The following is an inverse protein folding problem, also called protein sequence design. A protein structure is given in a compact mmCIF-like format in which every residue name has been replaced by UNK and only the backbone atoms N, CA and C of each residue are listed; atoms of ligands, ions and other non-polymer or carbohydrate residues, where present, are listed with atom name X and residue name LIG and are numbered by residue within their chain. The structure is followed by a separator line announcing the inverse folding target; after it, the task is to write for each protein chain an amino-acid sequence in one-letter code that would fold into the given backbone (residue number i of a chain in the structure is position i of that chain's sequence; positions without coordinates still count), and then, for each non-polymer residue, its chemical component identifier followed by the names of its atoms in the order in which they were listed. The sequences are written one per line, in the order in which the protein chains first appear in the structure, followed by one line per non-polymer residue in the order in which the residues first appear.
data_IF_582443814590
#
_entry.id   IF_582443814590
#
_cell.length_a   1.000
_cell.length_b   1.000
_cell.length_c   1.000
_cell.angle_alpha   90.00
_cell.angle_beta   90.00
_cell.angle_gamma   90.00
#
_symmetry.space_group_name_H-M   'P 1'
#
loop_
_entity.id
_entity.type
_entity.pdbx_description
1 polymer ?
#
# COMPACT_ATOMS: atom_id res chain seq x y z
N UNK A 1 67.45 -7.70 -8.87
CA UNK A 1 65.80 -7.53 -9.20
C UNK A 1 64.83 -7.24 -7.78
N UNK A 2 64.84 -6.13 -7.92
CA UNK A 2 63.73 -6.09 -6.56
C UNK A 2 62.85 -4.51 -7.25
N UNK A 3 61.68 -4.95 -7.84
CA UNK A 3 60.67 -3.83 -8.15
C UNK A 3 59.65 -3.90 -7.05
N UNK A 4 59.85 -2.45 -6.36
CA UNK A 4 58.81 -2.12 -5.27
C UNK A 4 57.56 -1.31 -6.06
N UNK A 5 57.30 -1.78 -6.60
CA UNK A 5 55.44 -0.94 -7.31
C UNK A 5 54.88 -0.56 -5.70
N UNK A 6 54.75 0.92 -5.70
CA UNK A 6 53.89 1.48 -4.37
C UNK A 6 52.78 2.12 -5.14
N UNK A 7 51.73 0.41 -4.45
CA UNK A 7 50.26 1.19 -5.12
C UNK A 7 49.89 2.51 -3.89
N UNK A 8 49.46 3.47 -5.04
CA UNK A 8 49.04 4.51 -4.46
C UNK A 8 47.16 3.83 -4.42
N UNK A 9 47.01 3.54 -2.95
CA UNK A 9 46.02 3.59 -2.23
C UNK A 9 45.14 5.16 -2.33
N UNK A 10 44.53 5.44 -3.47
CA UNK A 10 43.47 6.95 -3.77
C UNK A 10 42.27 6.49 -2.72
N UNK A 11 42.22 6.62 -1.30
CA UNK A 11 41.30 6.68 -0.39
C UNK A 11 40.38 7.87 -1.10
N UNK A 12 39.28 7.73 -1.56
CA UNK A 12 38.61 8.51 -1.20
C UNK A 12 37.75 8.97 -0.48
N UNK A 13 38.28 9.77 0.08
CA UNK A 13 37.70 10.42 1.54
C UNK A 13 36.48 11.32 0.87
N UNK A 14 35.18 10.25 1.56
CA UNK A 14 33.76 11.00 1.54
C UNK A 14 33.89 12.46 1.90
N UNK A 15 33.94 13.23 0.86
CA UNK A 15 33.67 14.62 1.85
C UNK A 15 32.09 14.73 2.11
N UNK A 16 32.12 15.03 3.33
CA UNK A 16 31.47 15.23 4.27
C UNK A 16 30.49 16.82 3.91
N UNK A 17 29.85 16.25 3.19
CA UNK A 17 28.98 17.52 2.00
C UNK A 17 27.42 17.36 2.24
N UNK A 18 26.89 18.64 2.45
CA UNK A 18 25.31 18.71 2.89
C UNK A 18 24.82 18.40 1.09
N UNK A 19 23.51 17.62 1.10
CA UNK A 19 22.55 17.30 -0.05
C UNK A 19 22.24 18.59 -0.74
N UNK A 20 23.32 19.18 -2.13
CA UNK A 20 23.40 20.16 -2.52
C UNK A 20 22.18 19.59 -3.73
N UNK A 21 21.59 20.49 -3.73
CA UNK A 21 20.19 20.21 -4.87
C UNK A 21 19.61 21.57 -5.69
N UNK A 22 19.98 21.94 -6.77
CA UNK A 22 19.06 22.87 -7.61
C UNK A 22 17.47 22.66 -7.95
N UNK A 23 16.73 23.30 -6.83
CA UNK A 23 14.99 22.14 -7.24
C UNK A 23 15.04 22.90 -9.06
N UNK A 24 15.71 23.98 -9.65
CA UNK A 24 15.10 24.35 -10.91
C UNK A 24 15.55 23.42 -12.38
N UNK A 25 16.84 22.44 -11.71
CA UNK A 25 16.90 22.07 -12.51
C UNK A 25 16.77 20.66 -12.23
N UNK A 26 15.90 19.43 -13.43
CA UNK A 26 15.57 18.38 -13.34
C UNK A 26 16.60 16.92 -13.15
N UNK A 27 18.01 17.41 -13.90
CA UNK A 27 19.00 16.42 -13.73
C UNK A 27 19.71 16.91 -11.79
N UNK A 28 19.63 18.27 -11.61
CA UNK A 28 20.43 18.13 -10.10
C UNK A 28 19.60 17.67 -9.08
N UNK A 29 17.87 17.29 -9.42
CA UNK A 29 16.94 16.83 -8.56
C UNK A 29 17.27 15.57 -8.90
N UNK A 30 17.53 14.80 -9.90
CA UNK A 30 17.78 13.24 -10.03
C UNK A 30 18.75 12.73 -9.49
N UNK A 31 20.13 13.40 -9.66
CA UNK A 31 21.31 13.46 -9.05
C UNK A 31 21.53 13.17 -7.03
N UNK A 32 20.22 14.06 -6.73
CA UNK A 32 20.17 14.41 -5.33
C UNK A 32 19.50 13.34 -5.04
N UNK A 33 17.76 13.08 -5.69
CA UNK A 33 17.12 11.75 -5.82
C UNK A 33 18.15 10.05 -5.63
N UNK A 34 18.53 10.06 -6.78
CA UNK A 34 20.02 9.02 -6.05
C UNK A 34 20.52 9.14 -4.82
N UNK A 35 21.32 9.96 -4.59
CA UNK A 35 22.21 10.04 -3.45
C UNK A 35 21.04 9.61 -2.17
N UNK A 36 19.62 10.01 -2.36
CA UNK A 36 18.95 9.76 -1.05
C UNK A 36 18.48 8.47 -0.92
N UNK A 37 18.39 7.59 -2.42
CA UNK A 37 18.02 6.64 -3.17
C UNK A 37 18.88 5.57 -2.60
N UNK A 38 20.17 5.60 -2.84
CA UNK A 38 21.63 5.14 -1.54
C UNK A 38 21.76 5.16 -0.53
N UNK A 39 21.06 6.24 0.34
CA UNK A 39 21.47 6.49 1.80
C UNK A 39 20.16 5.55 2.21
N UNK A 40 18.72 5.97 1.71
CA UNK A 40 17.51 4.84 2.04
C UNK A 40 17.82 3.20 2.26
N UNK A 41 18.51 2.85 1.22
CA UNK A 41 18.83 1.37 1.04
C UNK A 41 19.96 0.81 1.83
N UNK A 42 20.79 2.13 2.30
CA UNK A 42 21.61 1.39 3.54
C UNK A 42 20.75 0.74 5.05
N UNK A 43 19.45 1.50 5.23
CA UNK A 43 18.63 0.80 6.09
C UNK A 43 18.35 -0.75 5.47
N UNK A 44 18.25 -0.98 4.62
CA UNK A 44 17.82 -2.31 4.32
C UNK A 44 19.16 -3.86 4.01
N UNK A 45 18.63 -4.75 4.80
CA UNK A 45 19.58 -5.94 5.24
C UNK A 45 18.65 -6.84 4.29
N UNK A 46 17.72 -6.94 3.76
CA UNK A 46 17.13 -8.53 3.05
C UNK A 46 17.54 -8.85 1.89
N UNK A 47 18.71 -8.37 1.45
CA UNK A 47 19.11 -8.88 0.22
C UNK A 47 20.70 -9.41 0.93
N UNK A 48 21.58 -9.19 2.15
CA UNK A 48 22.14 -9.96 2.67
C UNK A 48 22.52 -11.76 2.89
N UNK A 49 23.13 -12.65 2.78
CA UNK A 49 23.29 -13.87 3.16
C UNK A 49 22.71 -14.18 4.97
N UNK A 50 21.44 -14.75 4.22
CA UNK A 50 20.89 -15.38 5.79
C UNK A 50 19.45 -14.18 6.01
N UNK A 51 19.28 -12.93 5.38
CA UNK A 51 18.51 -12.06 5.76
C UNK A 51 16.96 -12.35 5.10
N UNK A 52 16.08 -12.05 5.07
CA UNK A 52 14.74 -11.81 4.90
C UNK A 52 14.74 -10.92 3.68
N UNK A 53 14.39 -11.47 2.03
CA UNK A 53 13.96 -10.10 1.24
C UNK A 53 12.74 -9.45 1.70
N UNK A 54 13.06 -8.74 1.16
CA UNK A 54 11.42 -7.40 1.20
C UNK A 54 11.20 -6.89 2.50
N UNK A 55 11.85 -7.14 3.00
CA UNK A 55 11.48 -6.63 4.70
C UNK A 55 12.79 -5.56 5.32
N UNK A 56 12.22 -4.32 5.97
CA UNK A 56 13.11 -3.47 6.79
C UNK A 56 13.70 -4.38 7.88
N UNK A 57 14.52 -3.82 9.23
CA UNK A 57 15.12 -4.28 9.77
C UNK A 57 14.06 -4.44 11.19
N UNK A 58 13.06 -5.59 11.61
CA UNK A 58 12.16 -5.73 12.83
C UNK A 58 11.02 -6.79 12.18
N UNK A 59 10.09 -6.64 13.00
CA UNK A 59 9.58 -5.48 14.09
C UNK A 59 10.17 -6.03 15.32
N UNK A 60 9.76 -4.88 16.26
CA UNK A 60 9.95 -4.22 17.53
C UNK A 60 10.18 -5.77 18.35
N UNK A 61 11.04 -6.29 18.75
CA UNK A 61 12.32 -5.46 19.23
C UNK A 61 13.47 -5.82 18.64
N UNK A 62 13.26 -6.48 17.30
CA UNK A 62 14.35 -7.28 16.50
C UNK A 62 15.04 -6.00 15.30
N UNK A 63 14.10 -4.97 15.70
CA UNK A 63 14.23 -4.00 14.51
C UNK A 63 13.03 -2.57 14.66
N UNK A 64 13.30 -1.67 13.93
CA UNK A 64 12.58 -1.02 14.11
C UNK A 64 11.04 -0.35 13.32
N UNK A 65 11.37 -1.52 12.33
CA UNK A 65 10.01 -0.96 11.32
C UNK A 65 9.44 -2.42 11.52
N UNK A 66 7.97 -1.97 10.89
CA UNK A 66 6.94 -3.17 10.68
C UNK A 66 6.94 -3.23 9.29
N UNK A 67 6.38 -4.64 8.98
CA UNK A 67 6.52 -5.25 7.64
C UNK A 67 6.29 -4.22 6.90
N UNK A 68 4.73 -3.77 7.22
CA UNK A 68 4.45 -2.69 5.60
C UNK A 68 4.76 -1.60 5.75
N UNK A 69 5.87 -0.79 6.54
CA UNK A 69 6.51 0.14 6.13
C UNK A 69 7.95 -0.75 4.99
N UNK A 70 8.47 -1.82 4.69
CA UNK A 70 8.99 -2.02 3.52
C UNK A 70 7.97 -2.00 2.41
N UNK A 71 6.95 -2.39 2.26
CA UNK A 71 6.03 -2.53 1.18
C UNK A 71 5.89 -0.87 0.51
N UNK A 72 5.53 0.09 1.87
CA UNK A 72 5.51 1.56 1.42
C UNK A 72 7.17 1.91 0.45
N UNK A 73 8.33 1.04 0.89
CA UNK A 73 9.75 1.47 0.95
C UNK A 73 9.70 1.20 -0.83
N UNK A 74 9.27 0.29 -1.03
CA UNK A 74 9.30 -0.29 -2.32
C UNK A 74 8.40 0.31 -3.42
N UNK A 75 7.72 0.84 -3.01
CA UNK A 75 6.63 1.60 -3.66
C UNK A 75 7.45 3.37 -3.87
N UNK A 76 8.05 3.03 -3.25
CA UNK A 76 8.76 4.99 -3.07
C UNK A 76 9.92 4.34 -4.07
N UNK A 77 10.65 3.45 -3.81
CA UNK A 77 11.71 3.21 -4.78
C UNK A 77 11.19 2.44 -6.65
N UNK A 78 9.73 2.26 -6.61
CA UNK A 78 9.20 2.20 -8.02
C UNK A 78 9.04 3.58 -8.48
N UNK A 79 8.02 4.48 -8.18
CA UNK A 79 8.42 5.82 -8.07
C UNK A 79 9.67 6.64 -8.96
N UNK A 80 10.46 6.41 -7.78
CA UNK A 80 11.75 6.92 -7.87
C UNK A 80 12.24 6.55 -9.25
N UNK A 81 12.45 5.22 -9.57
CA UNK A 81 12.62 4.72 -10.94
C UNK A 81 11.60 5.26 -12.18
N UNK A 82 10.45 5.37 -11.89
CA UNK A 82 9.31 6.28 -13.25
C UNK A 82 9.95 7.56 -13.16
N UNK A 83 9.99 8.16 -12.17
CA UNK A 83 10.57 9.62 -12.22
C UNK A 83 12.02 9.88 -12.68
N UNK A 84 13.28 9.06 -12.42
CA UNK A 84 14.15 9.43 -12.47
C UNK A 84 15.09 8.29 -14.09
N UNK A 85 14.10 7.65 -13.78
CA UNK A 85 14.57 6.48 -14.86
C UNK A 85 15.92 5.73 -14.81
N UNK A 86 16.29 5.79 -13.34
CA UNK A 86 17.14 5.04 -12.79
C UNK A 86 17.06 3.28 -11.95
N UNK A 87 17.47 2.55 -13.29
CA UNK A 87 17.44 1.31 -13.07
C UNK A 87 18.10 0.09 -12.00
N UNK A 88 18.58 0.81 -11.10
CA UNK A 88 19.57 0.35 -10.46
C UNK A 88 18.97 -1.03 -9.39
N UNK A 89 18.12 0.06 -8.84
CA UNK A 89 16.93 -0.94 -7.85
C UNK A 89 15.94 -1.81 -8.41
N UNK A 90 15.90 -1.74 -9.41
CA UNK A 90 14.73 -2.46 -10.34
C UNK A 90 14.64 -3.85 -9.75
N UNK A 91 15.50 -4.34 -10.23
CA UNK A 91 15.62 -6.01 -9.91
C UNK A 91 15.48 -6.39 -8.28
N UNK A 92 16.15 -5.88 -7.67
CA UNK A 92 16.03 -5.94 -6.08
C UNK A 92 14.32 -4.98 -5.67
N UNK A 93 13.62 -4.61 -5.83
CA UNK A 93 12.55 -4.28 -5.91
C UNK A 93 11.53 -5.21 -6.35
N UNK A 94 11.98 -5.75 -7.34
CA UNK A 94 11.09 -6.75 -7.92
C UNK A 94 10.88 -8.00 -7.17
N UNK A 95 12.13 -8.63 -6.67
CA UNK A 95 12.62 -9.51 -6.07
C UNK A 95 11.83 -9.58 -4.27
N UNK A 96 12.03 -8.40 -3.71
CA UNK A 96 11.70 -8.15 -2.88
C UNK A 96 10.17 -8.24 -2.69
N UNK A 97 9.19 -7.25 -3.60
CA UNK A 97 7.47 -7.60 -3.33
C UNK A 97 7.28 -8.42 -3.88
N UNK A 98 8.03 -9.40 -5.16
CA UNK A 98 7.85 -11.01 -5.04
C UNK A 98 7.29 -11.97 -4.15
N UNK A 99 8.92 -11.75 -2.99
CA UNK A 99 9.21 -12.75 -1.99
C UNK A 99 7.86 -12.73 -1.04
N UNK A 100 8.00 -11.20 -1.13
CA UNK A 100 6.50 -10.87 0.33
C UNK A 100 5.16 -11.18 -0.34
N UNK A 101 4.88 -11.72 -1.19
CA UNK A 101 3.45 -11.98 -2.12
C UNK A 101 2.53 -12.76 -1.20
N UNK A 102 3.58 -14.11 -0.52
CA UNK A 102 2.65 -14.85 0.47
C UNK A 102 2.25 -16.21 -0.59
N UNK A 103 3.09 -16.89 -1.40
CA UNK A 103 2.13 -17.71 -2.01
C UNK A 103 1.97 -19.44 -1.65
N UNK A 104 0.92 -19.77 -2.09
CA UNK A 104 0.44 -19.69 -3.24
C UNK A 104 -0.65 -18.79 -3.49
N UNK A 105 -1.44 -17.93 -2.42
CA UNK A 105 -2.26 -17.08 -2.63
C UNK A 105 -2.20 -16.04 -3.62
N UNK A 106 -0.98 -15.22 -3.46
CA UNK A 106 0.19 -14.06 -3.33
C UNK A 106 -1.01 -13.06 -3.77
N UNK A 107 -1.57 -12.46 -2.22
CA UNK A 107 -2.19 -11.85 -1.54
C UNK A 107 -1.81 -10.75 -0.40
N UNK A 108 -0.43 -11.02 -0.63
CA UNK A 108 0.22 -10.49 0.15
C UNK A 108 0.07 -10.39 1.90
N UNK A 109 -0.63 -11.66 2.08
CA UNK A 109 -0.91 -12.32 3.17
C UNK A 109 0.19 -13.79 4.11
N UNK A 110 1.50 -13.47 3.84
CA UNK A 110 2.29 -14.25 4.18
C UNK A 110 2.20 -14.74 5.74
N UNK A 111 2.01 -16.32 5.82
CA UNK A 111 1.43 -16.24 7.67
C UNK A 111 2.47 -15.84 8.52
N UNK A 112 4.09 -16.18 8.17
CA UNK A 112 5.15 -15.04 9.11
C UNK A 112 4.72 -13.85 9.65
N UNK A 113 3.77 -13.08 9.26
CA UNK A 113 3.39 -11.79 9.41
C UNK A 113 1.80 -11.42 10.35
N UNK A 114 0.96 -13.03 10.32
CA UNK A 114 -0.16 -12.94 10.77
C UNK A 114 -0.12 -11.81 11.96
N UNK A 115 0.87 -11.88 13.33
CA UNK A 115 0.54 -10.72 14.28
C UNK A 115 0.68 -9.73 13.97
N UNK A 116 0.92 -8.82 13.11
CA UNK A 116 0.60 -7.79 12.45
C UNK A 116 0.14 -7.51 11.26
N UNK A 117 -0.65 -8.43 10.53
CA UNK A 117 -1.55 -8.31 9.60
C UNK A 117 -2.86 -7.39 9.75
N UNK A 118 -2.69 -6.53 9.53
CA UNK A 118 -4.12 -5.19 9.09
C UNK A 118 -4.32 -5.24 7.78
N UNK A 119 -5.01 -4.05 7.28
CA UNK A 119 -5.94 -4.60 5.88
C UNK A 119 -5.14 -3.24 5.73
N UNK A 120 -4.47 -2.33 6.13
CA UNK A 120 -3.77 -1.46 6.13
C UNK A 120 -2.05 -1.97 5.43
N UNK A 121 -1.82 -2.85 6.70
CA UNK A 121 -0.40 -3.40 6.41
C UNK A 121 -0.34 -4.44 4.71
N UNK A 122 -1.57 -4.96 4.75
CA UNK A 122 -1.57 -5.64 3.64
C UNK A 122 -1.75 -4.76 2.43
N UNK A 123 -2.60 -3.42 2.55
CA UNK A 123 -3.09 -2.87 1.87
C UNK A 123 -2.06 -1.63 0.78
N UNK A 124 -1.18 -1.64 2.32
CA UNK A 124 0.32 -0.70 1.30
C UNK A 124 0.94 -1.48 0.03
N UNK A 125 1.23 -3.02 0.92
CA UNK A 125 1.86 -4.06 -0.45
C UNK A 125 1.34 -3.60 -1.71
N UNK A 126 -0.31 -3.68 -1.40
CA UNK A 126 -0.98 -4.05 -2.63
C UNK A 126 -1.15 -2.40 -3.65
N UNK A 127 -0.70 -1.48 -2.96
CA UNK A 127 -0.47 0.16 -3.17
C UNK A 127 0.65 0.17 -4.12
N UNK A 128 1.68 -0.21 -3.61
CA UNK A 128 2.99 -0.77 -4.54
C UNK A 128 3.12 -1.53 -5.58
N UNK A 129 2.25 -2.62 -5.13
CA UNK A 129 1.90 -3.20 -7.01
C UNK A 129 0.88 -2.58 -7.49
N UNK A 130 -0.31 -2.13 -7.14
CA UNK A 130 -0.61 -1.22 -8.34
C UNK A 130 -0.17 -0.25 -8.97
N UNK A 131 1.24 0.63 -8.20
CA UNK A 131 1.85 1.70 -8.81
C UNK A 131 2.88 1.02 -10.02
N UNK A 132 3.28 -0.17 -9.38
CA UNK A 132 3.98 -0.64 -10.73
C UNK A 132 3.23 -1.39 -11.89
N UNK A 133 2.18 -1.71 -11.77
CA UNK A 133 1.46 -1.51 -13.28
C UNK A 133 0.93 -0.38 -13.44
N UNK A 134 0.71 0.72 -12.82
CA UNK A 134 0.72 1.99 -13.37
C UNK A 134 1.53 2.74 -14.04
N UNK A 135 2.57 2.65 -13.02
CA UNK A 135 4.19 3.12 -14.29
C UNK A 135 4.52 2.17 -15.23
N UNK A 136 4.58 1.86 -15.30
CA UNK A 136 4.80 0.55 -16.15
C UNK A 136 5.72 -0.46 -16.21
N UNK A 137 6.26 -0.31 -14.43
CA UNK A 137 7.16 -0.84 -13.85
C UNK A 137 7.90 -2.41 -14.85
N UNK A 138 8.93 -3.13 -14.89
CA UNK A 138 8.95 -4.10 -15.47
C UNK A 138 8.80 -5.39 -14.76
N UNK A 139 7.52 -6.03 -15.53
CA UNK A 139 7.20 -7.40 -15.28
C UNK A 139 7.72 -8.49 -14.80
N UNK A 140 7.27 -8.97 -13.81
CA UNK A 140 7.60 -10.40 -13.32
C UNK A 140 8.10 -11.27 -14.57
N UNK A 141 8.88 -12.24 -14.19
CA UNK A 141 8.67 -13.59 -15.07
C UNK A 141 6.89 -14.21 -14.91
N UNK A 142 6.91 -15.04 -16.15
CA UNK A 142 5.59 -15.28 -16.42
C UNK A 142 5.04 -15.92 -15.24
N UNK A 143 5.82 -16.67 -14.80
CA UNK A 143 5.17 -17.73 -13.70
C UNK A 143 5.84 -17.39 -12.26
N UNK A 144 5.83 -16.21 -12.23
CA UNK A 144 5.68 -15.67 -10.74
C UNK A 144 4.27 -14.27 -10.75
N UNK A 145 3.90 -13.63 -9.89
CA UNK A 145 2.70 -12.95 -9.79
C UNK A 145 3.27 -12.03 -10.15
N UNK A 146 2.01 -11.64 -10.92
CA UNK A 146 2.01 -9.76 -11.94
C UNK A 146 1.55 -8.73 -11.06
N UNK A 147 2.04 -7.91 -11.51
CA UNK A 147 1.90 -6.12 -10.63
C UNK A 147 0.34 -6.30 -9.99
N UNK A 148 -0.74 -6.27 -11.43
CA UNK A 148 -1.83 -6.17 -11.63
C UNK A 148 -3.02 -7.26 -10.73
N UNK A 149 -2.11 -8.29 -10.86
CA UNK A 149 -2.92 -9.30 -10.27
C UNK A 149 -2.31 -9.52 -8.79
N UNK A 150 -1.47 -8.91 -7.93
CA UNK A 150 -1.16 -8.41 -7.08
C UNK A 150 -2.01 -7.38 -6.11
N UNK A 151 -2.07 -6.40 -7.24
CA UNK A 151 -3.28 -5.58 -6.71
C UNK A 151 -4.56 -5.90 -6.94
N UNK A 152 -5.06 -6.48 -7.05
CA UNK A 152 -6.44 -7.11 -7.26
C UNK A 152 -6.48 -8.40 -6.46
N UNK A 153 -5.63 -9.14 -5.63
CA UNK A 153 -5.80 -9.97 -4.83
C UNK A 153 -5.99 -9.46 -3.67
N UNK A 154 -5.30 -8.25 -3.19
CA UNK A 154 -5.30 -7.73 -1.77
C UNK A 154 -6.78 -6.82 -2.11
N UNK A 155 -7.20 -6.06 -2.97
CA UNK A 155 -8.72 -5.78 -3.21
C UNK A 155 -9.77 -7.27 -2.96
N UNK A 156 -9.36 -8.19 -3.50
CA UNK A 156 -10.54 -9.08 -3.70
C UNK A 156 -10.30 -9.57 -2.08
N UNK A 157 -9.39 -9.38 -1.57
CA UNK A 157 -9.70 -9.96 -0.03
C UNK A 157 -9.99 -9.07 1.28
N UNK A 158 -9.76 -7.87 0.97
CA UNK A 158 -9.87 -6.80 1.58
C UNK A 158 -11.98 -6.46 1.32
N UNK A 159 -12.52 -6.74 -0.27
CA UNK A 159 -13.37 -7.13 -0.39
C UNK A 159 -14.03 -8.29 -0.09
N UNK A 160 -13.49 -9.04 0.19
CA UNK A 160 -14.28 -10.91 1.06
C UNK A 160 -15.53 -10.41 1.64
N UNK A 161 -16.41 -10.94 1.84
CA UNK A 161 -17.72 -11.30 2.54
C UNK A 161 -17.21 -11.16 4.04
N UNK A 162 -16.48 -11.61 4.89
CA UNK A 162 -15.79 -11.74 5.85
C UNK A 162 -15.43 -10.83 6.61
N UNK A 163 -14.88 -10.03 5.88
CA UNK A 163 -14.61 -8.10 6.35
C UNK A 163 -15.35 -7.32 6.68
N UNK A 164 -16.50 -7.56 6.13
CA UNK A 164 -16.97 -6.59 5.99
C UNK A 164 -18.58 -6.70 7.05
N UNK A 165 -19.09 -7.16 8.17
CA UNK A 165 -20.12 -6.99 9.18
C UNK A 165 -20.67 -5.73 8.98
N UNK A 166 -21.94 -6.01 9.82
CA UNK A 166 -23.24 -4.87 10.16
C UNK A 166 -22.33 -3.89 11.24
N UNK A 167 -21.48 -4.04 11.94
CA UNK A 167 -20.86 -3.25 12.66
C UNK A 167 -20.50 -1.57 12.51
N UNK A 168 -20.98 -0.48 12.98
CA UNK A 168 -21.41 0.62 12.34
C UNK A 168 -21.84 0.79 10.78
N UNK A 169 -22.45 -0.23 10.37
CA UNK A 169 -23.23 0.33 9.34
C UNK A 169 -22.16 -0.57 8.37
N UNK A 170 -21.22 -1.13 8.75
CA UNK A 170 -20.34 -1.77 7.71
C UNK A 170 -18.32 -1.44 7.72
N UNK A 171 -17.68 -0.64 6.37
CA UNK A 171 -16.52 -0.20 6.86
C UNK A 171 -15.39 -2.03 7.21
N UNK A 172 -14.05 -1.28 7.06
CA UNK A 172 -13.20 -2.18 7.03
C UNK A 172 -12.72 -2.06 8.40
N UNK A 173 -12.80 -3.67 9.70
CA UNK A 173 -11.17 -2.86 10.66
C UNK A 173 -9.95 -3.03 10.01
N UNK A 174 -9.45 -2.43 11.45
CA UNK A 174 -8.07 -2.07 11.04
C UNK A 174 -7.51 -3.87 10.88
N UNK A 175 -7.39 -4.68 12.02
CA UNK A 175 -6.51 -5.74 11.89
C UNK A 175 -7.65 -6.80 10.83
N UNK A 176 -6.99 -7.62 10.17
CA UNK A 176 -7.87 -8.91 9.67
C UNK A 176 -7.89 -10.06 10.54
N UNK A 177 -6.71 -10.94 11.15
CA UNK A 177 -7.44 -11.67 12.21
C UNK A 177 -7.96 -11.31 13.50
N UNK A 178 -9.32 -11.70 13.85
CA UNK A 178 -10.09 -11.31 14.43
C UNK A 178 -9.50 -10.99 16.11
N UNK A 179 -8.39 -12.12 16.42
CA UNK A 179 -7.50 -12.04 17.55
C UNK A 179 -6.31 -10.89 17.56
N UNK A 180 -6.27 -10.42 16.90
CA UNK A 180 -5.62 -9.42 16.86
C UNK A 180 -6.19 -8.06 17.68
N UNK A 181 -5.35 -7.35 18.35
CA UNK A 181 -5.39 -5.92 19.38
C UNK A 181 -5.61 -4.88 18.11
N UNK A 182 -7.05 -4.55 18.09
CA UNK A 182 -7.45 -3.64 17.37
C UNK A 182 -8.32 -3.98 16.54
N UNK A 183 -8.75 -5.57 16.65
CA UNK A 183 -9.45 -5.37 15.49
C UNK A 183 -11.28 -5.29 15.56
N UNK A 184 -11.48 -4.41 16.65
CA UNK A 184 -12.18 -3.71 17.26
C UNK A 184 -12.04 -2.41 16.94
N UNK A 185 -11.15 -1.74 16.12
CA UNK A 185 -10.65 -0.61 15.47
C UNK A 185 -11.31 -0.27 14.28
N UNK A 186 -12.12 0.30 13.98
CA UNK A 186 -12.71 0.72 11.74
C UNK A 186 -11.76 2.38 11.66
N UNK A 187 -10.50 1.99 11.29
CA UNK A 187 -10.24 2.83 10.89
C UNK A 187 -10.03 3.79 9.64
N UNK A 188 -9.39 4.82 9.57
CA UNK A 188 -9.61 5.94 7.92
C UNK A 188 -8.64 5.23 7.40
N UNK A 189 -6.83 4.63 7.39
CA UNK A 189 -6.18 4.35 6.55
C UNK A 189 -6.56 2.86 6.03
N UNK A 190 -7.32 2.17 6.76
CA UNK A 190 -7.46 0.55 6.57
C UNK A 190 -8.61 0.93 4.72
N UNK A 191 -10.16 1.92 5.27
CA UNK A 191 -11.23 2.23 4.49
C UNK A 191 -10.10 3.12 3.25
N UNK A 192 -9.25 4.28 3.37
CA UNK A 192 -9.21 4.65 2.61
C UNK A 192 -7.88 4.11 1.63
N UNK A 193 -7.07 3.10 1.75
CA UNK A 193 -6.70 2.32 1.24
C UNK A 193 -7.28 1.12 0.28
N UNK A 194 -8.62 0.56 0.89
CA UNK A 194 -8.99 -0.09 0.33
C UNK A 194 -10.17 0.31 -1.04
N UNK A 195 -10.30 1.69 -0.54
CA UNK A 195 -11.40 2.99 -1.19
C UNK A 195 -10.42 3.06 -2.48
N UNK A 196 -8.89 3.70 -2.06
CA UNK A 196 -7.83 4.21 -3.06
C UNK A 196 -8.00 2.85 -4.39
N UNK A 197 -7.63 1.28 -4.10
CA UNK A 197 -7.20 0.34 -4.17
C UNK A 197 -8.34 0.66 -5.45
N UNK A 198 -9.89 0.68 -4.91
CA UNK A 198 -10.48 0.28 -5.81
C UNK A 198 -10.95 1.65 -7.11
N UNK A 199 -10.28 2.61 -6.63
CA UNK A 199 -10.22 4.17 -7.34
C UNK A 199 -9.63 3.62 -8.71
N UNK A 200 -8.58 3.24 -8.41
CA UNK A 200 -7.21 2.98 -9.13
C UNK A 200 -7.18 1.54 -10.11
N UNK A 201 -8.07 0.54 -9.47
CA UNK A 201 -8.25 -0.59 -10.34
C UNK A 201 -9.33 -0.15 -11.61
N UNK A 202 -10.47 0.26 -10.76
CA UNK A 202 -11.41 0.89 -11.54
C UNK A 202 -10.99 1.40 -12.82
N UNK A 203 -10.17 2.39 -12.53
CA UNK A 203 -9.51 3.84 -13.71
C UNK A 203 -8.74 2.11 -14.72
N UNK A 204 -7.45 1.46 -14.23
CA UNK A 204 -6.65 0.78 -15.36
C UNK A 204 -7.54 -0.29 -15.76
N UNK A 205 -8.52 -0.73 -15.18
CA UNK A 205 -9.07 -1.98 -15.88
C UNK A 205 -10.18 -1.97 -16.55
N UNK A 206 -11.09 -0.45 -16.48
CA UNK A 206 -12.33 -0.07 -17.33
C UNK A 206 -13.78 -0.89 -16.21
N UNK A 207 -13.38 -1.61 -15.08
CA UNK A 207 -14.38 -2.30 -14.46
C UNK A 207 -15.09 -1.67 -13.44
N UNK A 208 -16.47 -1.19 -14.19
CA UNK A 208 -17.44 -0.52 -13.03
C UNK A 208 -17.59 -1.36 -11.55
N UNK A 209 -17.46 -2.31 -11.39
CA UNK A 209 -17.61 -2.91 -9.94
C UNK A 209 -16.48 -2.81 -8.96
N UNK A 210 -15.50 -2.01 -9.08
CA UNK A 210 -14.26 -1.34 -8.49
C UNK A 210 -14.95 -0.21 -8.09
N UNK A 211 -15.24 0.90 -8.78
CA UNK A 211 -15.75 2.16 -8.58
C UNK A 211 -16.56 1.79 -7.92
N UNK A 212 -17.69 0.85 -7.51
CA UNK A 212 -19.10 1.03 -6.98
C UNK A 212 -18.62 1.25 -5.73
N UNK A 213 -17.58 -0.13 -5.55
CA UNK A 213 -17.21 -0.48 -4.15
C UNK A 213 -16.49 0.64 -3.85
N UNK A 214 -15.69 1.47 -4.80
CA UNK A 214 -14.77 3.06 -4.07
C UNK A 214 -15.72 3.64 -3.86
N UNK A 215 -16.92 3.81 -4.13
CA UNK A 215 -18.15 4.59 -4.10
C UNK A 215 -18.96 4.77 -2.83
N UNK A 216 -18.79 3.23 -2.40
CA UNK A 216 -19.61 2.33 -1.01
C UNK A 216 -18.82 2.82 0.24
N UNK A 217 -17.67 2.65 -0.05
CA UNK A 217 -16.72 2.83 1.00
C UNK A 217 -16.75 4.28 1.20
N UNK A 218 -16.55 5.51 0.03
CA UNK A 218 -16.44 6.78 0.46
C UNK A 218 -17.38 7.18 1.23
N UNK A 219 -18.82 6.67 0.92
CA UNK A 219 -19.91 6.80 1.54
C UNK A 219 -19.82 6.47 2.95
N UNK A 220 -19.54 5.47 3.21
CA UNK A 220 -19.32 4.74 4.94
C UNK A 220 -18.27 6.07 5.18
N UNK A 221 -17.14 6.28 4.60
CA UNK A 221 -16.21 6.81 5.92
C UNK A 221 -16.62 8.48 5.93
N UNK A 222 -17.59 9.02 5.22
CA UNK A 222 -18.36 10.10 5.28
C UNK A 222 -19.42 9.87 6.60
N UNK A 223 -20.15 8.97 6.13
CA UNK A 223 -21.32 8.50 6.69
C UNK A 223 -21.00 8.16 8.12
N UNK A 224 -20.14 7.66 9.17
CA UNK A 224 -19.93 7.45 9.96
C UNK A 224 -19.17 8.54 10.67
N UNK A 225 -18.89 9.67 10.24
CA UNK A 225 -18.14 10.62 10.20
C UNK A 225 -16.38 10.92 10.24
N UNK A 226 -16.08 9.83 9.71
CA UNK A 226 -14.38 9.83 10.07
C UNK A 226 -13.90 10.68 8.62
N UNK A 227 -14.83 11.25 7.66
CA UNK A 227 -14.39 12.56 6.86
C UNK A 227 -15.83 13.48 7.44
N UNK A 228 -15.51 14.85 7.79
CA UNK A 228 -16.13 15.74 7.74
C UNK A 228 -16.54 16.86 6.80
N UNK A 229 -17.41 17.62 6.84
CA UNK A 229 -18.17 18.40 5.92
C UNK A 229 -16.80 19.34 5.56
N UNK A 230 -15.99 19.54 6.59
CA UNK A 230 -14.52 20.46 6.22
C UNK A 230 -13.62 19.59 5.29
N UNK A 231 -14.25 18.67 4.99
CA UNK A 231 -12.52 17.51 4.96
C UNK A 231 -11.76 17.12 5.68
N UNK A 232 -11.44 17.63 6.88
CA UNK A 232 -10.97 16.60 7.67
C UNK A 232 -11.03 15.18 7.97
N UNK A 233 -10.09 14.42 7.69
CA UNK A 233 -10.16 13.22 7.88
C UNK A 233 -9.08 12.43 9.38
N UNK A 234 -9.95 11.93 10.02
CA UNK A 234 -9.51 11.19 11.64
C UNK A 234 -9.29 10.05 11.32
N UNK A 235 -8.91 9.37 12.09
CA UNK A 235 -8.26 8.17 12.73
C UNK A 235 -9.10 6.87 12.33
N UNK A 236 -10.06 6.82 13.33
CA UNK A 236 -11.19 5.78 13.67
C UNK A 236 -12.11 5.92 14.53
N UNK A 237 -12.55 4.79 14.99
CA UNK A 237 -13.76 4.80 16.47
C UNK A 237 -14.00 3.00 16.55
N UNK A 238 -14.13 2.96 17.34
CA UNK A 238 -14.11 1.23 18.14
C UNK A 238 -15.91 0.84 17.71
N UNK A 239 -15.83 -0.66 17.42
CA UNK A 239 -17.54 -0.94 17.05
C UNK A 239 -18.36 -0.87 18.30
N UNK A 240 -17.84 -0.96 19.29
CA UNK A 240 -18.65 -1.24 20.99
C UNK A 240 -19.52 -0.06 21.02
N UNK A 241 -19.06 1.07 20.56
CA UNK A 241 -20.06 2.39 20.43
C UNK A 241 -20.52 3.04 19.46
N UNK A 242 -20.50 2.17 18.47
CA UNK A 242 -21.13 2.54 16.89
C UNK A 242 -20.29 3.17 16.28
N UNK A 243 -18.78 3.02 16.51
CA UNK A 243 -17.71 4.19 15.79
C UNK A 243 -17.73 5.52 16.40
N UNK A 244 -18.80 6.08 17.06
CA UNK A 244 -19.27 7.08 17.61
C UNK A 244 -18.35 7.86 18.37
N UNK A 245 -17.05 7.49 18.62
CA UNK A 245 -15.51 7.68 19.26
C UNK A 245 -14.65 8.03 18.37
N UNK A 246 -14.93 8.54 17.90
CA UNK A 246 -14.27 9.43 16.40
C UNK A 246 -12.69 9.89 17.08
N UNK A 247 -11.42 9.27 17.00
CA UNK A 247 -10.22 9.85 17.45
C UNK A 247 -10.37 10.92 16.34
N UNK A 248 -10.19 11.76 16.87
CA UNK A 248 -10.24 13.12 15.62
C UNK A 248 -8.84 13.73 15.57
N UNK A 249 -7.52 12.42 16.07
CA UNK A 249 -6.37 13.29 15.27
C UNK A 249 -6.04 13.04 13.75
N UNK A 250 -5.40 13.49 13.41
CA UNK A 250 -5.48 13.81 11.64
C UNK A 250 -3.52 13.64 11.39
N UNK A 251 -3.71 12.53 10.41
CA UNK A 251 -2.33 11.98 10.24
C UNK A 251 -2.48 12.48 8.49
N UNK A 252 -0.96 12.94 7.84
CA UNK A 252 -1.31 13.32 6.69
C UNK A 252 -1.69 12.34 5.49
N UNK A 253 -0.95 11.05 5.84
CA UNK A 253 -1.40 10.02 4.67
C UNK A 253 -2.75 9.70 4.86
N UNK A 254 -3.74 9.72 6.09
CA UNK A 254 -5.14 9.17 5.58
C UNK A 254 -5.83 10.57 4.66
N UNK A 255 -5.51 11.69 4.52
CA UNK A 255 -6.15 12.48 3.83
C UNK A 255 -5.43 12.60 2.34
N UNK A 256 -4.46 12.23 2.07
CA UNK A 256 -3.49 11.96 1.08
C UNK A 256 -3.84 10.76 0.28
N UNK A 257 -4.36 9.54 1.01
CA UNK A 257 -5.10 8.15 0.15
C UNK A 257 -6.61 8.30 -0.41
N UNK A 258 -7.16 9.24 0.32
CA UNK A 258 -8.22 9.90 -0.10
C UNK A 258 -8.16 10.72 -1.28
N UNK A 259 -7.87 11.55 -1.20
CA UNK A 259 -7.44 12.77 -2.07
C UNK A 259 -6.96 11.95 -3.36
N UNK A 260 -5.92 11.05 -3.51
CA UNK A 260 -5.51 10.75 -4.36
C UNK A 260 -7.29 9.35 -5.47
N UNK A 261 -7.23 8.70 -3.99
CA UNK A 261 -8.73 7.68 -5.06
C UNK A 261 -10.06 8.66 -5.52
N UNK A 262 -9.96 9.82 -4.74
CA UNK A 262 -10.83 10.50 -5.51
C UNK A 262 -10.84 11.42 -6.85
N UNK A 263 -9.22 11.79 -6.95
CA UNK A 263 -9.21 12.34 -7.94
C UNK A 263 -8.85 11.15 -9.10
N UNK A 264 -8.72 9.70 -8.93
CA UNK A 264 -8.79 8.54 -10.05
C UNK A 264 -9.95 7.96 -9.83
N UNK A 265 -11.14 8.42 -9.01
CA UNK A 265 -12.85 8.53 -9.41
C UNK A 265 -12.67 9.70 -10.45
N UNK A 266 -12.68 10.92 -9.82
CA UNK A 266 -12.82 11.86 -11.46
C UNK A 266 -12.54 11.61 -12.49
N UNK A 267 -10.87 11.32 -12.85
CA UNK A 267 -10.67 10.43 -13.96
C UNK A 267 -11.63 10.07 -14.42
N UNK A 268 -11.41 8.28 -13.62
CA UNK A 268 -12.21 7.29 -14.56
C UNK A 268 -14.03 7.93 -14.71
N UNK A 269 -14.60 8.47 -13.77
CA UNK A 269 -16.29 9.21 -14.28
C UNK A 269 -15.97 10.63 -15.02
N UNK A 270 -14.83 10.55 -16.29
CA UNK A 270 -14.87 11.29 -16.95
C UNK A 270 -15.13 12.90 -16.63
N UNK A 271 -14.68 13.03 -15.09
CA UNK A 271 -14.37 14.73 -14.87
C UNK A 271 -15.40 14.83 -14.20
N UNK A 272 -16.82 14.17 -13.59
CA UNK A 272 -18.23 14.25 -12.94
C UNK A 272 -17.51 14.98 -11.88
N UNK A 273 -18.73 16.30 -11.70
CA UNK A 273 -18.72 17.04 -10.68
C UNK A 273 -18.38 16.60 -9.47
N UNK A 274 -18.69 15.47 -8.60
CA UNK A 274 -19.33 15.71 -7.31
C UNK A 274 -17.60 14.72 -6.94
N UNK A 275 -17.21 14.12 -8.42
CA UNK A 275 -15.71 13.45 -7.51
C UNK A 275 -14.54 15.04 -7.96
N UNK A 276 -14.90 16.40 -8.83
CA UNK A 276 -13.73 17.14 -9.11
C UNK A 276 -14.33 17.56 -7.51
N UNK A 277 -15.32 18.34 -6.66
CA UNK A 277 -15.69 18.79 -5.58
C UNK A 277 -14.95 18.32 -4.45
N UNK A 278 -14.97 16.85 -4.15
CA UNK A 278 -14.23 15.78 -3.48
C UNK A 278 -12.91 16.21 -3.17
N UNK A 279 -12.37 15.80 -4.87
CA UNK A 279 -10.77 16.36 -4.99
C UNK A 279 -10.24 17.57 -4.67
N UNK A 280 -10.86 18.63 -5.10
CA UNK A 280 -10.76 20.31 -4.98
C UNK A 280 -10.99 20.16 -3.09
N UNK A 281 -11.67 19.79 -2.57
CA UNK A 281 -12.31 20.28 -1.37
C UNK A 281 -11.16 19.29 0.12
N UNK A 282 -10.45 18.04 -0.74
CA UNK A 282 -9.48 17.48 -0.23
C UNK A 282 -7.68 18.05 -0.47
N UNK A 283 -7.83 18.76 -1.63
CA UNK A 283 -6.52 19.30 -1.80
C UNK A 283 -6.66 21.22 -1.04
N UNK A 284 -7.43 21.34 -0.90
CA UNK A 284 -7.95 22.56 -0.41
C UNK A 284 -7.50 21.87 1.53
N UNK A 285 -7.97 21.07 2.13
CA UNK A 285 -8.08 21.04 3.01
C UNK A 285 -6.74 20.53 3.67
N UNK A 286 -6.01 19.80 2.86
CA UNK A 286 -4.98 19.25 3.37
C UNK A 286 -3.82 19.96 2.98
N UNK A 287 -3.71 20.73 2.10
CA UNK A 287 -2.85 21.96 1.85
C UNK A 287 -3.06 23.34 3.25
N UNK A 288 -4.01 23.19 3.72
CA UNK A 288 -4.20 23.78 4.86
C UNK A 288 -3.51 23.29 6.02
N UNK A 289 -4.32 21.93 6.51
CA UNK A 289 -3.48 21.21 7.49
C UNK A 289 -2.03 21.26 7.97
N UNK A 290 -1.51 20.41 6.43
CA UNK A 290 -0.20 19.76 6.45
C UNK A 290 0.86 20.78 6.63
N UNK A 291 0.48 21.72 5.52
CA UNK A 291 1.38 22.68 4.60
C UNK A 291 1.00 23.69 5.52
N UNK A 292 0.92 23.95 6.65
CA UNK A 292 0.11 25.75 7.10
C UNK A 292 1.15 26.50 6.85
N UNK A 293 2.99 26.47 6.72
CA UNK A 293 3.88 27.37 6.79
C UNK A 293 4.39 26.79 5.53
N UNK A 294 4.27 26.13 4.62
CA UNK A 294 4.75 25.91 3.38
C UNK A 294 5.56 24.23 4.01
N UNK A 295 6.43 23.77 4.56
CA UNK A 295 6.97 22.44 4.71
C UNK A 295 5.67 21.45 5.33
N UNK A 296 5.97 20.43 4.78
CA UNK A 296 5.16 19.11 5.53
C UNK A 296 5.23 18.72 6.81
N UNK A 297 3.87 18.63 7.91
CA UNK A 297 3.97 18.80 8.93
C UNK A 297 3.28 17.47 9.13
N UNK A 298 3.64 16.46 10.22
CA UNK A 298 2.70 15.98 10.70
C UNK A 298 1.99 16.26 12.22
N UNK A 299 1.27 16.84 12.17
CA UNK A 299 0.11 17.77 12.82
C UNK A 299 -0.24 16.89 14.04
N UNK A 300 -0.19 15.89 14.41
CA UNK A 300 -0.72 14.97 15.22
C UNK A 300 0.51 14.51 16.50
N UNK A 301 1.26 14.69 15.47
CA UNK A 301 3.01 13.88 16.33
C UNK A 301 4.24 15.01 16.35
N UNK A 302 4.26 15.75 14.97
CA UNK A 302 5.41 16.66 14.95
C UNK A 302 5.03 18.40 15.59
N UNK A 303 5.47 18.23 16.90
CA UNK A 303 4.87 19.60 17.56
C UNK A 303 6.02 20.10 17.60
N UNK A 304 5.79 22.18 17.80
CA UNK A 304 6.95 22.91 17.20
C UNK A 304 7.82 22.73 18.71
N UNK A 305 7.85 21.90 19.28
CA UNK A 305 9.25 21.69 20.53
C UNK A 305 9.62 20.50 20.66
N UNK A 306 8.62 19.75 20.32
CA UNK A 306 8.65 17.91 20.52
C UNK A 306 8.34 17.00 19.49
N UNK A 307 9.10 15.81 19.32
CA UNK A 307 8.80 14.73 18.12
C UNK A 307 7.95 13.87 19.16
N UNK A 308 6.61 13.46 19.15
CA UNK A 308 5.98 12.25 19.58
C UNK A 308 5.51 10.79 18.54
N UNK A 309 5.99 11.36 17.46
CA UNK A 309 6.05 11.08 16.21
C UNK A 309 6.90 9.00 16.34
N UNK A 310 5.74 8.15 16.37
CA UNK A 310 6.25 6.53 16.59
C UNK A 310 6.69 6.37 14.76
N UNK A 311 7.39 5.28 14.71
CA UNK A 311 8.38 4.58 13.42
C UNK A 311 7.64 5.19 12.15
N UNK A 312 6.37 4.36 11.97
CA UNK A 312 5.14 4.30 10.87
C UNK A 312 4.76 6.29 10.90
N UNK A 313 4.77 6.98 11.78
CA UNK A 313 4.61 8.21 11.53
C UNK A 313 5.79 9.16 10.57
N UNK A 314 6.63 8.79 10.92
CA UNK A 314 8.13 9.38 10.22
C UNK A 314 8.30 8.91 9.10
N UNK A 315 7.14 8.38 8.06
CA UNK A 315 7.25 7.77 6.68
C UNK A 315 6.23 8.40 6.22
N UNK A 316 4.89 8.75 6.70
CA UNK A 316 3.73 9.48 6.18
C UNK A 316 3.95 10.72 5.49
N UNK A 317 4.51 11.69 5.39
CA UNK A 317 5.26 12.79 4.35
C UNK A 317 5.07 12.39 3.13
N UNK A 318 6.32 11.46 3.12
CA UNK A 318 6.34 11.32 1.48
C UNK A 318 5.44 10.36 0.86
N UNK A 319 4.54 9.76 1.18
CA UNK A 319 3.06 9.12 1.14
C UNK A 319 2.31 10.41 0.26
N UNK A 320 2.40 11.47 1.34
CA UNK A 320 1.62 12.74 1.01
C UNK A 320 2.31 13.87 0.13
N UNK A 321 3.65 13.40 -0.17
CA UNK A 321 4.16 13.84 -1.49
C UNK A 321 3.57 13.24 -2.79
N UNK A 322 4.10 12.27 -2.64
CA UNK A 322 3.80 11.04 -4.16
C UNK A 322 2.36 10.99 -4.63
N UNK A 323 1.42 10.67 -3.44
CA UNK A 323 0.03 10.55 -3.95
C UNK A 323 -0.63 11.84 -4.34
N UNK A 324 -0.05 13.33 -3.73
CA UNK A 324 -0.39 14.79 -4.61
C UNK A 324 -0.06 14.53 -5.63
N UNK A 325 1.56 14.22 -6.05
CA UNK A 325 2.37 14.55 -7.10
C UNK A 325 1.25 13.94 -8.37
N UNK A 326 1.35 12.50 -7.82
CA UNK A 326 0.21 11.44 -9.08
C UNK A 326 -1.27 11.86 -9.04
N UNK A 327 -1.88 12.89 -8.30
CA UNK A 327 -3.19 13.92 -7.92
C UNK A 327 -3.12 14.71 -9.42
N UNK A 328 -2.25 15.07 -9.70
CA UNK A 328 -2.29 16.62 -10.33
C UNK A 328 -1.90 15.85 -11.85
N UNK A 329 -1.83 14.68 -12.16
CA UNK A 329 -1.77 13.58 -13.65
C UNK A 329 -2.70 13.49 -13.99
N UNK A 330 -4.07 13.04 -12.32
CA UNK A 330 -5.40 12.67 -13.18
C UNK A 330 -6.17 13.46 -12.96
N UNK A 331 -5.95 14.39 -12.35
CA UNK A 331 -6.58 15.73 -11.98
C UNK A 331 -6.37 17.02 -11.76
N UNK A 332 -5.66 17.43 -13.07
CA UNK A 332 -4.93 18.66 -13.60
C UNK A 332 -5.78 19.62 -13.20
N UNK A 333 -6.65 19.92 -12.78
CA UNK A 333 -7.25 21.15 -12.54
C UNK A 333 -6.38 21.44 -10.98
N UNK A 334 -5.98 20.04 -10.62
CA UNK A 334 -5.63 20.21 -8.89
C UNK A 334 -4.01 21.19 -8.90
N UNK A 335 -3.04 21.09 -9.98
CA UNK A 335 -1.99 21.11 -10.55
C UNK A 335 -0.97 22.01 -9.90
N UNK A 336 -1.51 22.88 -10.59
CA UNK A 336 -0.97 24.45 -10.19
C UNK A 336 -0.93 24.87 -8.29
N UNK A 337 -1.83 24.70 -7.75
CA UNK A 337 -2.00 24.66 -6.26
C UNK A 337 -0.91 23.73 -5.75
N UNK A 338 -1.20 21.82 -6.22
CA UNK A 338 -0.46 20.98 -5.82
C UNK A 338 1.19 21.56 -5.77
N UNK A 339 1.94 21.50 -7.04
CA UNK A 339 2.93 22.03 -7.37
C UNK A 339 3.46 22.89 -6.59
N UNK A 340 3.31 23.68 -6.41
CA UNK A 340 3.72 25.14 -5.94
C UNK A 340 3.94 25.01 -4.34
N UNK A 341 2.53 23.64 -3.55
CA UNK A 341 3.29 23.45 -2.20
C UNK A 341 3.96 22.04 -1.69
N UNK A 342 4.10 21.57 -2.70
CA UNK A 342 5.06 20.42 -3.24
C UNK A 342 7.15 21.00 -3.53
N UNK A 343 7.04 22.05 -4.11
CA UNK A 343 7.96 23.17 -4.58
C UNK A 343 8.41 23.22 -3.05
N UNK A 344 7.70 24.48 -2.43
CA UNK A 344 7.97 25.15 -1.01
C UNK A 344 8.21 23.82 -0.17
N UNK A 345 7.88 22.63 -0.03
CA UNK A 345 7.92 21.47 0.83
C UNK A 345 8.78 21.11 0.48
N UNK A 346 9.66 20.60 -0.65
CA UNK A 346 10.33 19.97 -0.76
C UNK A 346 12.18 20.48 -0.57
N UNK A 347 11.54 21.83 -1.29
CA UNK A 347 13.06 22.98 -0.64
C UNK A 347 13.32 23.30 0.92
N UNK A 348 12.26 22.93 1.82
CA UNK A 348 12.61 22.54 3.24
C UNK A 348 12.92 21.51 3.95
N UNK A 349 12.32 20.24 2.91
CA UNK A 349 13.17 19.27 3.48
C UNK A 349 14.74 18.76 2.72
N UNK A 350 15.43 19.24 1.68
CA UNK A 350 16.33 19.55 1.53
C UNK A 350 17.71 20.56 2.63
N UNK A 351 17.25 21.46 2.97
CA UNK A 351 17.53 21.65 4.21
C UNK A 351 17.81 21.13 5.20
N UNK A 352 16.90 20.05 5.50
CA UNK A 352 17.72 18.69 6.56
C UNK A 352 18.10 17.64 6.43
N UNK A 353 18.49 17.72 5.14
CA UNK A 353 19.51 16.61 4.62
C UNK A 353 21.42 17.01 4.84
N UNK A 354 21.27 17.34 6.26
CA UNK A 354 23.16 17.67 6.26
C UNK A 354 23.83 16.41 7.34
N UNK A 355 22.54 15.68 7.85
CA UNK A 355 23.03 14.70 8.54
C UNK A 355 24.32 13.05 8.17
N UNK A 356 24.02 12.66 9.42
CA UNK A 356 24.75 11.14 9.22
C UNK A 356 26.21 11.12 8.84
N UNK A 357 27.06 9.99 8.78
CA UNK A 357 28.33 9.65 8.40
C UNK A 357 28.51 10.51 7.35
N UNK A 358 27.54 10.23 5.97
CA UNK A 358 28.23 11.00 5.03
C UNK A 358 27.73 12.63 4.88
N UNK A 359 27.39 12.78 5.77
CA UNK A 359 26.77 14.61 5.66
C UNK A 359 25.64 14.72 5.15
N UNK A 360 24.64 14.05 4.32
CA UNK A 360 23.33 14.56 3.62
C UNK A 360 22.81 13.26 3.87
N UNK A 361 22.32 12.65 4.78
CA UNK A 361 21.58 12.19 5.33
C UNK A 361 19.89 13.16 5.51
N UNK A 362 19.12 12.88 5.84
CA UNK A 362 17.69 13.86 6.20
C UNK A 362 17.43 13.75 7.28
N UNK A 363 16.63 14.80 7.90
CA UNK A 363 15.81 14.13 9.02
C UNK A 363 14.37 14.51 8.67
N UNK A 364 13.29 14.80 9.80
CA UNK A 364 12.05 14.61 9.83
C UNK A 364 11.46 16.12 9.66
N UNK A 365 12.05 16.79 10.88
CA UNK A 365 11.35 17.98 10.69
C UNK A 365 11.75 19.08 9.94
N UNK A 366 11.01 19.40 8.55
CA UNK A 366 11.48 20.21 7.71
C UNK A 366 11.14 21.73 8.05
N UNK A 367 10.21 21.87 8.98
CA UNK A 367 10.58 23.16 9.68
C UNK A 367 11.16 23.98 10.40
N UNK A 368 12.50 23.49 10.69
CA UNK A 368 13.42 23.93 11.58
C UNK A 368 14.59 24.31 10.71
N UNK A 369 14.58 24.25 9.73
CA UNK A 369 15.47 24.64 8.55
C UNK A 369 16.93 24.04 8.57
N UNK A 370 17.12 22.96 9.20
CA UNK A 370 18.54 22.32 9.58
C UNK A 370 18.16 20.76 9.64
N UNK A 371 19.10 20.00 9.90
CA UNK A 371 19.01 18.50 10.65
C UNK A 371 18.30 18.28 11.81
N UNK A 372 17.68 17.85 12.13
CA UNK A 372 17.05 17.37 13.49
C UNK A 372 17.78 16.56 14.79
N UNK A 373 18.61 16.08 14.42
CA UNK A 373 19.41 14.55 14.89
C UNK A 373 18.38 13.48 14.76
N UNK A 374 17.64 13.23 14.00
CA UNK A 374 17.04 11.88 13.76
C UNK A 374 16.78 11.71 12.02
N UNK A 375 17.38 10.29 12.42
CA UNK A 375 17.88 9.36 11.31
C UNK A 375 17.09 8.32 11.51
N UNK A 376 16.63 7.73 10.45
CA UNK A 376 15.90 6.35 9.55
C UNK A 376 15.27 6.27 8.37
N UNK A 377 15.33 5.30 8.02
CA UNK A 377 14.20 4.51 6.66
C UNK A 377 13.05 5.61 6.27
N UNK A 378 12.22 5.85 7.37
CA UNK A 378 11.16 7.11 6.94
C UNK A 378 11.41 8.01 6.45
N UNK A 379 12.42 9.00 7.01
CA UNK A 379 13.34 9.91 6.75
C UNK A 379 13.61 9.95 5.41
N UNK A 380 14.43 8.86 5.43
CA UNK A 380 15.16 8.90 3.86
C UNK A 380 13.81 8.52 2.91
N UNK A 381 12.53 7.59 3.22
CA UNK A 381 12.04 7.95 2.39
C UNK A 381 11.07 8.69 1.85
N UNK A 382 10.93 9.81 2.94
CA UNK A 382 10.16 11.09 3.12
C UNK A 382 10.92 12.22 1.82
N UNK A 383 12.28 11.70 2.18
CA UNK A 383 13.00 13.43 1.44
C UNK A 383 13.12 12.50 -0.14
N UNK A 384 13.15 11.59 -0.42
CA UNK A 384 13.13 10.73 -1.57
C UNK A 384 12.01 10.88 -2.23
N UNK A 385 10.86 10.80 -1.59
CA UNK A 385 9.24 10.77 -2.03
C UNK A 385 9.22 12.32 -2.71
N UNK A 386 9.76 13.53 -1.85
CA UNK A 386 9.94 14.86 -1.73
C UNK A 386 10.90 15.28 -2.85
N UNK A 387 11.83 14.51 -3.19
CA UNK A 387 12.42 14.77 -4.66
C UNK A 387 12.00 14.44 -6.00
N UNK A 388 11.51 13.23 -5.83
CA UNK A 388 11.29 12.50 -7.30
C UNK A 388 9.47 13.16 -7.60
N UNK A 389 8.79 13.47 -6.65
CA UNK A 389 7.62 14.28 -6.85
C UNK A 389 7.25 15.54 -7.59
N UNK A 390 8.64 16.15 -7.31
CA UNK A 390 9.23 17.42 -8.22
C UNK A 390 9.24 17.64 -9.85
N UNK A 391 9.80 15.99 -10.29
CA UNK A 391 9.75 15.24 -11.76
C UNK A 391 8.52 15.21 -12.55
N UNK A 392 7.35 15.40 -11.93
CA UNK A 392 6.02 14.88 -12.68
C UNK A 392 6.09 15.70 -13.83
N UNK A 393 6.34 16.65 -14.26
CA UNK A 393 5.98 17.42 -15.23
C UNK A 393 7.50 17.03 -16.30
N UNK A 394 8.25 16.55 -15.74
CA UNK A 394 9.48 16.11 -16.61
C UNK A 394 8.97 15.59 -17.79
N UNK A 395 9.99 15.60 -19.46
CA UNK A 395 9.48 15.05 -20.68
C UNK A 395 9.37 13.49 -20.70
N UNK A 396 8.68 12.60 -20.79
CA UNK A 396 8.92 11.55 -21.25
C UNK A 396 8.31 10.63 -19.78
N UNK A 397 7.74 11.48 -19.03
CA UNK A 397 6.96 11.13 -17.12
C UNK A 397 5.73 10.86 -18.15
N UNK A 398 4.79 9.42 -18.30
CA UNK A 398 3.22 9.55 -18.20
C UNK A 398 2.39 9.53 -16.93
N UNK A 399 1.22 9.80 -17.55
CA UNK A 399 0.20 9.85 -16.58
C UNK A 399 0.07 8.31 -16.33
N UNK A 400 -0.55 7.60 -15.23
CA UNK A 400 -0.75 6.37 -14.65
C UNK A 400 -1.33 5.82 -15.54
N UNK A 401 -0.73 4.49 -16.12
CA UNK A 401 -1.13 3.90 -17.54
C UNK A 401 -2.41 3.17 -17.11
N UNK A 402 -3.23 2.46 -18.19
CA UNK A 402 -4.55 1.66 -17.82
C UNK A 402 -3.99 0.22 -18.73
N UNK A 403 -4.95 -0.57 -18.81
CA UNK A 403 -4.56 -1.77 -19.99
C UNK A 403 -5.05 -0.94 -21.03
N UNK A 404 -5.20 -0.01 -21.52
CA UNK A 404 -5.42 0.46 -22.77
C UNK A 404 -4.24 1.46 -23.48
N UNK A 405 -3.71 1.96 -21.95
CA UNK A 405 -3.05 2.87 -23.30
C UNK A 405 -1.23 2.81 -22.47
N UNK A 406 -1.06 1.23 -22.60
CA UNK A 406 0.20 0.73 -22.70
C UNK A 406 0.63 -0.02 -21.36
N UNK A 407 0.08 -0.21 -20.23
CA UNK A 407 0.10 -0.77 -19.13
C UNK A 407 0.39 -2.62 -19.53
N UNK A 408 1.07 -3.26 -19.23
CA UNK A 408 1.54 -4.52 -19.60
C UNK A 408 1.45 -5.70 -18.42
N UNK A 409 0.99 -5.26 -17.51
CA UNK A 409 0.84 -6.05 -16.43
C UNK A 409 -0.30 -6.88 -16.70
N UNK A 410 -0.31 -8.34 -16.12
CA UNK A 410 -1.33 -9.00 -16.39
C UNK A 410 -2.41 -9.27 -15.30
N UNK A 411 -3.25 -9.30 -15.44
CA UNK A 411 -4.14 -9.45 -14.11
C UNK A 411 -4.77 -10.34 -13.76
N UNK A 412 -5.42 -10.60 -13.19
CA UNK A 412 -6.34 -12.40 -12.40
C UNK A 412 -7.71 -11.82 -11.68
N UNK A 413 -8.74 -11.75 -11.90
CA UNK A 413 -10.25 -11.32 -11.27
C UNK A 413 -9.95 -12.34 -10.22
N UNK A 414 -9.65 -13.42 -10.36
CA UNK A 414 -9.81 -14.10 -9.38
C UNK A 414 -8.43 -14.11 -8.10
N UNK A 415 -7.80 -13.21 -8.14
CA UNK A 415 -6.84 -13.44 -7.24
C UNK A 415 -6.84 -13.08 -6.26
N UNK A 416 -6.22 -13.91 -5.12
CA UNK A 416 -6.35 -13.41 -3.66
C UNK A 416 -7.31 -14.56 -3.26
N UNK A 417 -8.73 -14.87 -4.25
CA UNK A 417 -9.14 -16.49 -3.65
C UNK A 417 -7.99 -17.65 -3.40
N UNK A 418 -8.50 -18.36 -2.38
CA UNK A 418 -8.36 -19.95 -2.44
C UNK A 418 -8.52 -20.15 -3.51
N UNK A 419 -7.24 -20.80 -4.60
CA UNK A 419 -8.13 -21.53 -4.97
C UNK A 419 -8.67 -22.51 -5.06
N UNK A 420 -10.18 -22.80 -5.29
CA UNK A 420 -11.06 -24.01 -4.59
C UNK A 420 -10.20 -25.09 -5.38
N UNK A 421 -9.50 -25.90 -4.87
CA UNK A 421 -9.20 -27.20 -5.65
C UNK A 421 -10.90 -27.31 -5.77
N UNK A 422 -11.12 -27.42 -6.89
CA UNK A 422 -11.88 -27.90 -7.66
C UNK A 422 -11.50 -29.30 -7.76
N UNK A 423 -11.64 -30.19 -7.21
CA UNK A 423 -11.08 -31.48 -7.58
C UNK A 423 -12.10 -31.30 -8.59
N UNK A 424 -11.22 -31.37 -10.17
CA UNK A 424 -11.54 -31.60 -11.20
C UNK A 424 -12.38 -32.93 -11.34
N UNK A 425 -13.31 -33.30 -10.48
CA UNK A 425 -13.80 -34.42 -10.67
C UNK A 425 -14.36 -35.05 -12.12
N UNK A 426 -13.59 -35.72 -12.58
CA UNK A 426 -13.85 -36.08 -14.08
C UNK A 426 -15.70 -36.68 -14.22
N UNK A 427 -16.15 -36.13 -14.88
CA UNK A 427 -17.90 -36.58 -15.09
C UNK A 427 -17.85 -37.74 -14.79
N UNK A 428 -18.63 -38.04 -13.88
CA UNK A 428 -19.11 -39.76 -12.87
C UNK A 428 -18.78 -41.19 -14.09
N UNK A 429 -18.12 -41.52 -14.10
CA UNK A 429 -17.76 -43.23 -15.17
C UNK A 429 -19.13 -43.96 -15.09
N UNK A 430 -19.32 -44.75 -15.73
CA UNK A 430 -20.47 -45.37 -16.49
C UNK A 430 -20.04 -46.51 -14.70
N UNK A 431 -19.05 -46.80 -14.22
CA UNK A 431 -18.87 -47.62 -13.22
C UNK A 431 -19.46 -47.11 -11.78
N UNK A 432 -18.90 -45.33 -11.63
CA UNK A 432 -19.11 -45.11 -10.64
C UNK A 432 -20.81 -44.76 -10.79
N UNK A 433 -21.71 -44.65 -11.95
CA UNK A 433 -22.73 -44.52 -11.23
C UNK A 433 -23.61 -46.00 -10.94
N UNK A 434 -22.72 -46.58 -11.66
CA UNK A 434 -23.35 -48.37 -11.26
C UNK A 434 -23.05 -48.37 -10.01
N UNK A 435 -21.91 -48.47 -8.99
CA UNK A 435 -21.51 -48.47 -7.90
C UNK A 435 -22.57 -47.56 -7.07
N UNK A 436 -22.99 -46.30 -7.38
CA UNK A 436 -23.74 -45.57 -6.80
C UNK A 436 -25.43 -46.32 -6.52
N UNK A 437 -25.44 -46.91 -7.56
CA UNK A 437 -26.68 -46.95 -7.88
C UNK A 437 -26.81 -48.56 -7.13
N UNK A 438 -26.12 -49.20 -6.94
CA UNK A 438 -26.31 -50.65 -6.46
C UNK A 438 -26.24 -49.89 -4.61
N UNK A 439 -25.22 -49.40 -4.40
CA UNK A 439 -25.29 -48.86 -2.89
C UNK A 439 -26.34 -47.98 -2.34
N UNK A 440 -26.76 -46.79 -3.34
CA UNK A 440 -28.48 -46.63 -3.24
C UNK A 440 -29.24 -48.13 -2.90
N UNK A 441 -29.47 -49.16 -3.73
CA UNK A 441 -30.54 -49.96 -3.41
C UNK A 441 -30.49 -50.99 -2.36
N UNK A 442 -29.41 -51.18 -2.15
CA UNK A 442 -28.45 -51.67 -0.91
C UNK A 442 -29.08 -51.11 0.27
N UNK A 443 -29.06 -50.04 0.45
CA UNK A 443 -29.07 -48.68 1.71
C UNK A 443 -30.74 -48.93 2.01
N UNK A 444 -31.52 -48.79 0.51
CA UNK A 444 -33.12 -48.61 0.66
C UNK A 444 -33.64 -50.01 0.67
N UNK A 445 -32.91 -50.85 -0.09
CA UNK A 445 -33.20 -52.41 0.99
C UNK A 445 -33.10 -52.72 2.12
N UNK A 446 -31.84 -52.26 3.05
CA UNK A 446 -31.64 -52.23 3.92
C UNK A 446 -32.89 -52.14 4.86
N UNK A 447 -33.22 -50.36 4.52
CA UNK A 447 -33.89 -49.65 5.30
C UNK A 447 -35.45 -50.45 5.05
N UNK A 448 -36.00 -50.54 4.20
CA UNK A 448 -37.36 -51.70 3.86
C UNK A 448 -37.42 -52.47 4.80
N UNK A 449 -35.94 -53.48 4.88
CA UNK A 449 -35.86 -55.03 5.42
C UNK A 449 -36.13 -54.35 6.93
N UNK A 450 -35.54 -53.27 7.43
CA UNK A 450 -36.08 -52.95 8.80
C UNK A 450 -37.28 -52.45 9.22
N UNK A 451 -37.71 -51.70 8.30
CA UNK A 451 -38.92 -51.92 8.59
C UNK A 451 -40.08 -53.08 8.49
N UNK A 452 -40.28 -53.85 7.35
CA UNK A 452 -40.94 -55.17 7.61
C UNK A 452 -40.31 -55.68 8.97
N UNK A 453 -39.64 -55.89 9.49
CA UNK A 453 -39.26 -56.92 10.42
C UNK A 453 -39.77 -55.58 11.58
N UNK A 454 -39.74 -54.43 11.51
CA UNK A 454 -40.40 -53.75 12.57
C UNK A 454 -41.86 -53.96 12.91
N UNK A 455 -42.23 -54.38 11.59
CA UNK A 455 -43.88 -54.08 10.92
C UNK A 455 -44.41 -55.65 11.77
N UNK A 456 -43.06 -56.64 11.41
CA UNK A 456 -43.82 -58.01 11.27
C UNK A 456 -44.20 -58.67 12.62
N UNK A 457 -43.95 -58.20 13.14
CA UNK A 457 -43.95 -58.73 14.91
C UNK A 457 -43.42 -60.13 15.41
N UNK A 458 -41.87 -60.01 14.59
CA UNK A 458 -41.50 -61.33 14.04
C UNK A 458 -39.76 -61.51 15.64
N UNK A 459 -40.30 -60.39 16.97
CA UNK A 459 -39.53 -59.77 17.80
C UNK A 459 -40.34 -60.82 19.14
N UNK A 460 -42.06 -60.97 18.90
CA UNK A 460 -42.41 -61.05 20.24
C UNK A 460 -43.07 -62.42 20.22
N UNK A 461 -42.07 -63.52 19.64
CA UNK A 461 -42.36 -64.84 19.60
C UNK A 461 -41.11 -65.66 20.07
N UNK A 462 -40.36 -65.01 21.11
CA UNK A 462 -38.72 -65.29 21.39
C UNK A 462 -38.48 -64.70 23.05
N UNK A 463 -39.58 -65.08 23.38
CA UNK A 463 -39.00 -64.38 25.26
C UNK A 463 -40.23 -65.33 25.59
#
# INVERSE_FOLDING_TARGET
MKSSTLALLSSAGIASAALQVDLSSADSIKQAASQVAWDLLQYYKGNQSGATPGILPGPPPAGDYYWWQAGAMWGTLVDYWHYTGDTAYNKLSSDSMIFQAGAPQNSYMPPNWTASLGNDDQGFWGLSAMLAAEVGFPNPPPDQPQWLALAQAVFNTQAAPDRHDDTCNGGLRWQIPNYNVGYDYKNAISNGIFFNLGARLARYTGNQTYADIATKTWNWVTGVGLMDSAWNVYDGGHVQVNCTDIFKAQFSYNAAIFLQGAAFMYNFTNGSDVWKERTQGLVDRTVEVFFHNGPAVEVSCELQNSIQCKTDMLSFKGYLHRWMAQTTQVAPFTHEKIMATLQKSTAAAVKSCQGGPNGRQCGFRWTTGQFDGLLGAGQQMNALAALSSLLVDQAGIKPPLTNSTGGTSQGNPNAGQTATDVFHHPPPTTGDKAGASILTILILGGIMSSFVWMSTGLSEKGM
#
